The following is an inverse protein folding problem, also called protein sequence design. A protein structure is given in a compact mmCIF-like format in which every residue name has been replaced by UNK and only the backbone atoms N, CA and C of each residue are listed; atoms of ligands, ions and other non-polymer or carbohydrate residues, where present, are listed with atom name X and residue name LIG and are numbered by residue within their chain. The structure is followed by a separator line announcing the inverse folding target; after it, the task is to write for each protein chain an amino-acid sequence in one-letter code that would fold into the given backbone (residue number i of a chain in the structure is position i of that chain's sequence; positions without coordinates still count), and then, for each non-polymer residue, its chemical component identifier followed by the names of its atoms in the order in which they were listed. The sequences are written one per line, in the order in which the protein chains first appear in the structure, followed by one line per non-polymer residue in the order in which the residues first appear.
data_IF_072290612176
#
_entry.id   IF_072290612176
#
_cell.length_a   1.000
_cell.length_b   1.000
_cell.length_c   1.000
_cell.angle_alpha   90.00
_cell.angle_beta   90.00
_cell.angle_gamma   90.00
#
_symmetry.space_group_name_H-M   'P 1'
#
loop_
_entity.id
_entity.type
_entity.pdbx_description
1 polymer ?
#
# COMPACT_ATOMS: atom_id res chain seq x y z
N UNK A 1 13.16 -31.27 -15.38
CA UNK A 1 11.43 -31.41 -15.28
C UNK A 1 12.18 -30.52 -13.86
N UNK A 2 12.35 -29.47 -14.03
CA UNK A 2 12.70 -28.42 -12.57
C UNK A 2 13.23 -27.29 -12.86
N UNK A 3 12.03 -26.36 -13.98
CA UNK A 3 12.73 -25.34 -14.41
C UNK A 3 11.67 -24.29 -14.09
N UNK A 4 10.24 -24.47 -14.61
CA UNK A 4 9.43 -23.58 -13.54
C UNK A 4 9.05 -23.13 -12.43
N UNK A 5 8.93 -23.87 -11.80
CA UNK A 5 8.73 -23.37 -10.17
C UNK A 5 10.25 -22.85 -9.50
N UNK A 6 11.88 -22.91 -10.35
CA UNK A 6 13.14 -22.10 -9.90
C UNK A 6 12.98 -21.16 -10.54
N UNK A 7 12.56 -21.46 -11.72
CA UNK A 7 12.04 -19.71 -12.80
C UNK A 7 11.21 -18.53 -11.86
N UNK A 8 10.28 -18.85 -11.52
CA UNK A 8 9.12 -18.09 -10.70
C UNK A 8 10.13 -17.86 -9.38
N UNK A 9 10.40 -18.54 -8.55
CA UNK A 9 10.65 -18.21 -7.56
C UNK A 9 12.16 -16.79 -7.85
N UNK A 10 13.25 -17.45 -8.76
CA UNK A 10 14.26 -16.56 -9.23
C UNK A 10 14.09 -15.32 -9.78
N UNK A 11 12.46 -15.27 -10.36
CA UNK A 11 12.21 -13.70 -10.66
C UNK A 11 11.58 -12.96 -9.71
N UNK A 12 10.70 -13.59 -8.67
CA UNK A 12 10.08 -13.20 -7.34
C UNK A 12 11.27 -13.42 -6.16
N UNK A 13 12.10 -13.36 -6.09
CA UNK A 13 13.10 -13.51 -5.70
C UNK A 13 14.00 -12.18 -6.04
N UNK A 14 13.84 -11.40 -5.56
CA UNK A 14 14.51 -10.05 -6.08
C UNK A 14 16.12 -9.40 -5.71
N UNK A 15 16.58 -10.35 -4.57
CA UNK A 15 17.89 -10.35 -3.17
C UNK A 15 18.67 -11.80 -4.32
N UNK A 16 18.08 -12.60 -5.26
CA UNK A 16 18.64 -13.52 -5.86
C UNK A 16 19.85 -12.92 -7.46
N UNK A 17 20.54 -13.48 -7.81
CA UNK A 17 21.05 -13.52 -9.00
C UNK A 17 20.22 -14.20 -10.21
N UNK A 18 20.01 -12.93 -11.35
CA UNK A 18 19.22 -13.66 -12.68
C UNK A 18 20.22 -14.78 -13.23
N UNK A 19 19.95 -15.94 -13.71
CA UNK A 19 20.64 -16.49 -14.61
C UNK A 19 20.80 -16.51 -16.25
N UNK A 20 19.59 -15.67 -16.51
CA UNK A 20 19.62 -14.79 -17.73
C UNK A 20 19.39 -13.44 -17.86
N UNK A 21 19.90 -12.02 -18.80
CA UNK A 21 20.17 -11.02 -18.79
C UNK A 21 18.75 -10.66 -19.03
N UNK A 22 17.91 -11.50 -19.84
CA UNK A 22 16.62 -11.30 -20.75
C UNK A 22 15.68 -11.18 -18.86
N UNK A 23 15.91 -11.65 -18.07
CA UNK A 23 14.92 -11.87 -16.50
C UNK A 23 15.12 -10.59 -16.43
N UNK A 24 16.16 -10.12 -15.90
CA UNK A 24 16.45 -8.38 -15.57
C UNK A 24 15.14 -7.29 -15.82
N UNK A 25 14.55 -7.83 -17.20
CA UNK A 25 14.07 -7.07 -17.56
C UNK A 25 12.78 -7.48 -17.72
N UNK A 26 12.35 -8.32 -17.72
CA UNK A 26 11.15 -8.76 -16.96
C UNK A 26 11.29 -8.27 -15.46
N UNK A 27 11.70 -8.48 -14.40
CA UNK A 27 11.92 -8.27 -13.25
C UNK A 27 11.79 -6.65 -12.83
N UNK A 28 12.57 -5.81 -13.81
CA UNK A 28 12.67 -4.32 -14.33
C UNK A 28 11.14 -4.09 -14.22
N UNK A 29 10.54 -4.74 -15.52
CA UNK A 29 8.72 -4.53 -15.46
C UNK A 29 7.47 -4.56 -14.35
N UNK A 30 8.34 -5.89 -13.95
CA UNK A 30 7.45 -5.98 -12.67
C UNK A 30 7.70 -4.82 -11.69
N UNK A 31 8.43 -4.53 -11.17
CA UNK A 31 8.76 -3.73 -10.35
C UNK A 31 8.25 -2.34 -10.51
N UNK A 32 8.23 -2.24 -11.88
CA UNK A 32 8.11 -0.62 -12.29
C UNK A 32 5.91 -0.66 -12.58
N UNK A 33 5.74 -1.95 -12.42
CA UNK A 33 4.06 -2.30 -12.67
C UNK A 33 3.83 -2.61 -11.48
N UNK A 34 4.18 -2.93 -10.34
CA UNK A 34 4.08 -2.83 -8.69
C UNK A 34 4.20 -1.17 -8.10
N UNK A 35 5.09 -0.20 -8.40
CA UNK A 35 4.82 0.71 -8.40
C UNK A 35 3.75 1.89 -9.07
N UNK A 36 3.57 1.40 -9.79
CA UNK A 36 2.53 2.30 -10.90
C UNK A 36 1.49 1.73 -10.05
N UNK A 37 0.56 0.65 -10.08
CA UNK A 37 0.02 -0.15 -8.98
C UNK A 37 -0.37 0.39 -7.82
N UNK A 38 0.50 0.69 -6.72
CA UNK A 38 0.42 1.74 -5.99
C UNK A 38 0.33 3.06 -6.01
N UNK A 39 0.79 3.94 -7.40
CA UNK A 39 0.54 5.12 -7.38
C UNK A 39 -1.21 5.06 -7.95
N UNK A 40 -1.73 4.39 -8.83
CA UNK A 40 -2.63 4.69 -9.34
C UNK A 40 -3.98 4.37 -8.15
N UNK A 41 -3.12 3.91 -6.85
CA UNK A 41 -4.12 3.40 -5.62
C UNK A 41 -4.04 4.33 -4.34
N UNK A 42 -2.50 5.34 -4.13
CA UNK A 42 -2.42 6.09 -3.19
C UNK A 42 -2.16 7.46 -4.11
N UNK A 43 -3.27 7.97 -4.86
CA UNK A 43 -2.83 9.37 -6.02
C UNK A 43 -2.51 10.52 -4.34
N UNK A 44 -3.40 10.30 -3.59
CA UNK A 44 -3.60 11.95 -2.48
C UNK A 44 -1.98 11.53 -2.11
N UNK A 45 -1.23 10.36 -1.67
CA UNK A 45 -0.57 10.37 -0.99
C UNK A 45 0.74 10.66 -1.91
N UNK A 46 0.70 10.13 -3.35
CA UNK A 46 2.13 10.79 -4.18
C UNK A 46 2.07 12.19 -3.82
N UNK A 47 0.47 12.88 -3.90
CA UNK A 47 0.88 14.03 -4.38
C UNK A 47 1.69 14.78 -3.36
N UNK A 48 1.39 14.58 -2.08
CA UNK A 48 1.66 14.85 -0.96
C UNK A 48 3.38 14.63 -0.03
N UNK A 49 3.62 13.47 -1.03
CA UNK A 49 5.17 13.04 -0.66
C UNK A 49 5.85 13.62 -2.18
N UNK A 50 5.07 13.60 -3.05
CA UNK A 50 6.18 14.04 -4.53
C UNK A 50 6.23 12.82 -5.21
N UNK A 51 6.41 13.11 -6.49
CA UNK A 51 6.35 11.87 -7.16
C UNK A 51 7.80 11.02 -6.53
N UNK A 52 9.31 11.65 -6.72
CA UNK A 52 10.56 10.80 -6.53
C UNK A 52 10.41 10.29 -4.93
N UNK A 53 9.96 10.75 -4.22
CA UNK A 53 9.53 10.37 -2.48
C UNK A 53 9.15 8.94 -2.50
N UNK A 54 7.80 9.45 -3.41
CA UNK A 54 7.13 8.29 -3.40
C UNK A 54 7.10 7.47 -4.12
N UNK A 55 8.15 7.22 -5.22
CA UNK A 55 8.73 6.35 -5.76
C UNK A 55 9.55 5.35 -5.40
N UNK A 56 10.44 6.14 -4.49
CA UNK A 56 11.53 5.26 -3.78
C UNK A 56 10.73 4.61 -2.24
N UNK A 57 9.64 4.86 -2.00
CA UNK A 57 8.91 4.55 -1.15
C UNK A 57 8.29 3.07 -1.36
N UNK A 58 7.45 3.56 -2.40
CA UNK A 58 6.75 2.25 -3.59
C UNK A 58 7.59 1.13 -3.79
N UNK A 59 9.00 1.87 -4.02
CA UNK A 59 10.00 0.74 -4.36
C UNK A 59 10.38 -0.20 -3.35
N UNK A 60 10.75 0.51 -2.06
CA UNK A 60 11.13 -0.35 -1.17
C UNK A 60 10.15 -1.34 -0.30
N UNK A 61 8.61 -0.48 -0.64
CA UNK A 61 7.27 -1.63 -0.45
C UNK A 61 7.97 -2.56 -1.64
N UNK A 62 7.79 -2.51 -2.57
CA UNK A 62 7.69 -3.63 -3.37
C UNK A 62 8.49 -4.55 -3.84
N UNK A 63 9.85 -4.34 -3.05
CA UNK A 63 11.20 -5.34 -2.88
C UNK A 63 10.62 -6.40 -1.53
N UNK A 64 10.33 -5.52 -0.18
CA UNK A 64 9.65 -6.14 0.80
C UNK A 64 8.73 -7.30 1.00
N UNK A 65 7.67 -6.46 -0.13
CA UNK A 65 6.16 -7.26 -0.29
C UNK A 65 5.97 -7.32 -1.47
N UNK A 66 6.51 -8.63 -2.09
CA UNK A 66 6.15 -9.18 -3.50
C UNK A 66 4.65 -10.02 -3.33
N UNK A 67 4.28 -9.37 -4.65
CA UNK A 67 3.25 -10.38 -4.62
C UNK A 67 3.07 -11.52 -4.86
N UNK A 68 2.10 -11.87 -4.13
CA UNK A 68 2.34 -14.32 -4.02
C UNK A 68 1.47 -14.55 -5.41
N UNK A 69 0.57 -13.50 -5.63
CA UNK A 69 -0.54 -13.63 -6.95
C UNK A 69 -0.41 -12.55 -7.72
N UNK A 70 -0.67 -12.66 -9.15
CA UNK A 70 -0.24 -12.03 -10.51
C UNK A 70 -1.29 -10.94 -10.70
N UNK A 71 -2.55 -10.68 -9.68
CA UNK A 71 -3.62 -10.18 -9.51
C UNK A 71 -3.33 -8.80 -8.84
N UNK A 72 -3.08 -8.06 -9.60
CA UNK A 72 -2.79 -6.83 -8.43
C UNK A 72 -4.01 -5.68 -7.43
N UNK A 73 -4.77 -6.17 -8.10
CA UNK A 73 -6.29 -5.22 -7.54
C UNK A 73 -6.19 -4.95 -6.18
N UNK A 74 -5.67 -5.95 -5.59
CA UNK A 74 -5.44 -5.74 -3.90
C UNK A 74 -4.04 -5.57 -3.45
N UNK A 75 -2.96 -5.31 -4.41
CA UNK A 75 -1.47 -4.76 -4.39
C UNK A 75 -1.82 -3.52 -3.20
N UNK A 76 -0.97 -3.54 -2.46
CA UNK A 76 -0.51 -2.35 -1.60
C UNK A 76 -1.54 -2.27 -0.52
N UNK A 77 -1.86 -3.43 0.06
CA UNK A 77 -3.09 -3.33 1.15
C UNK A 77 -2.63 -3.10 2.23
N UNK A 78 -1.39 -3.52 2.36
CA UNK A 78 0.17 -3.26 3.82
C UNK A 78 0.64 -2.11 3.47
N UNK A 79 0.48 -0.87 2.68
CA UNK A 79 0.85 -0.11 2.29
C UNK A 79 1.34 1.34 3.39
N UNK A 80 -0.08 1.56 3.94
CA UNK A 80 0.16 2.59 4.95
C UNK A 80 0.67 2.19 6.19
N UNK A 81 0.60 0.81 6.61
CA UNK A 81 1.18 0.46 7.90
C UNK A 81 2.81 0.31 7.24
N UNK A 82 3.64 0.28 6.08
CA UNK A 82 4.92 -0.01 5.74
C UNK A 82 5.08 1.59 5.84
N UNK A 83 4.55 2.71 5.26
CA UNK A 83 4.71 4.17 5.49
C UNK A 83 4.77 4.41 7.02
N UNK A 84 4.27 3.87 7.93
CA UNK A 84 3.97 4.50 9.20
C UNK A 84 4.82 3.11 9.87
N UNK A 85 6.12 2.86 9.77
CA UNK A 85 7.10 2.32 10.02
C UNK A 85 8.28 2.60 9.31
N UNK A 86 7.92 3.50 8.38
CA UNK A 86 9.24 4.08 7.88
C UNK A 86 9.82 6.00 7.86
N UNK A 87 10.87 6.06 7.69
CA UNK A 87 11.69 7.17 8.19
C UNK A 87 11.04 8.26 7.43
N UNK A 88 10.32 7.93 6.73
CA UNK A 88 9.37 9.07 5.59
C UNK A 88 8.14 9.03 6.59
N UNK A 89 7.82 8.52 7.66
CA UNK A 89 6.57 9.11 8.86
C UNK A 89 6.91 9.96 9.78
N UNK A 90 8.55 10.15 9.93
CA UNK A 90 9.20 11.57 10.86
C UNK A 90 9.04 12.21 10.35
N UNK A 91 9.29 12.30 8.36
CA UNK A 91 9.14 13.97 7.89
C UNK A 91 8.12 14.10 7.80
N UNK A 92 6.86 13.68 7.74
CA UNK A 92 5.84 13.48 6.66
C UNK A 92 4.62 12.43 8.00
N UNK A 93 4.14 12.97 9.08
CA UNK A 93 3.57 12.09 9.99
C UNK A 93 2.16 12.11 9.66
N UNK A 94 1.46 12.76 8.97
CA UNK A 94 0.28 12.94 8.39
C UNK A 94 -0.12 11.29 7.30
N UNK A 95 1.62 11.44 6.39
CA UNK A 95 1.17 10.22 5.19
C UNK A 95 0.65 9.18 5.18
N UNK A 96 0.80 8.63 6.32
CA UNK A 96 0.01 7.13 6.56
C UNK A 96 -1.29 7.20 6.74
N UNK A 97 -1.88 8.02 7.67
CA UNK A 97 -2.81 8.09 8.01
C UNK A 97 -3.79 8.62 6.27
N UNK A 98 -3.13 9.12 5.63
CA UNK A 98 -3.78 10.13 4.03
C UNK A 98 -3.98 8.02 3.74
N UNK A 99 -2.61 7.43 3.78
CA UNK A 99 -2.66 6.10 3.05
C UNK A 99 -3.27 5.59 3.36
N UNK A 100 -3.78 5.53 4.74
CA UNK A 100 -4.94 4.47 5.32
C UNK A 100 -6.30 4.96 5.23
N UNK A 101 -6.31 5.98 4.51
CA UNK A 101 -7.79 6.46 4.44
C UNK A 101 -7.88 6.24 3.09
N UNK A 102 -6.81 6.36 2.15
CA UNK A 102 -7.26 5.86 0.47
C UNK A 102 -7.52 4.26 0.50
N UNK A 103 -6.60 3.38 1.21
CA UNK A 103 -6.80 1.77 1.17
C UNK A 103 -8.27 1.93 1.98
N UNK A 104 -8.62 2.23 3.02
CA UNK A 104 -10.52 2.17 3.62
C UNK A 104 -10.84 2.58 2.34
N UNK A 105 -11.09 3.68 1.72
CA UNK A 105 -12.02 3.68 0.74
C UNK A 105 -11.82 3.04 -0.87
N UNK A 106 -10.41 3.04 -1.04
CA UNK A 106 -10.90 1.80 -2.25
C UNK A 106 -10.98 0.07 -1.78
N UNK A 107 -11.15 -0.38 -0.63
CA UNK A 107 -11.77 -1.17 0.21
C UNK A 107 -12.86 -1.10 0.10
N UNK A 108 -13.70 -0.14 0.43
CA UNK A 108 -15.54 -0.09 0.33
C UNK A 108 -15.82 -0.05 -1.19
N UNK A 109 -15.28 0.98 -1.83
CA UNK A 109 -15.56 0.48 -3.65
C UNK A 109 -15.70 -0.33 -4.04
N UNK A 110 -14.76 -1.40 -3.45
CA UNK A 110 -14.50 -2.97 -4.36
C UNK A 110 -15.53 -3.57 -3.10
N UNK A 111 -15.75 -3.57 -2.23
CA UNK A 111 -16.62 -4.48 -1.22
C UNK A 111 -17.92 -4.76 -2.36
N UNK A 112 -18.62 -6.26 -1.64
CA UNK A 112 -19.94 -6.53 -2.26
C UNK A 112 -20.87 -5.52 -1.83
N UNK A 113 -21.75 -5.73 -2.33
CA UNK A 113 -23.08 -4.86 -2.29
C UNK A 113 -23.51 -5.11 -0.71
N UNK A 114 -23.74 -4.84 -0.17
CA UNK A 114 -24.53 -5.30 1.68
C UNK A 114 -25.95 -5.22 1.14
N UNK A 115 -26.66 -6.07 1.93
CA UNK A 115 -27.76 -5.67 2.26
C UNK A 115 -28.58 -4.14 2.77
N UNK A 116 -29.03 -3.57 2.03
CA UNK A 116 -29.67 -1.85 2.66
C UNK A 116 -30.15 -2.29 4.43
N UNK A 117 -28.92 -1.52 5.38
CA UNK A 117 -29.14 -1.47 6.62
C UNK A 117 -30.84 -1.15 6.88
N UNK A 118 -31.99 -1.71 7.55
CA UNK A 118 -33.23 -1.45 7.94
C UNK A 118 -32.79 -0.72 9.38
N UNK A 119 -33.40 0.96 9.05
CA UNK A 119 -33.48 1.75 10.32
C UNK A 119 -33.19 1.62 11.41
N UNK A 120 -33.72 0.61 12.20
CA UNK A 120 -33.79 -0.25 13.58
C UNK A 120 -31.99 -0.73 13.41
N UNK A 121 -31.59 -0.86 12.75
CA UNK A 121 -30.76 -1.62 12.68
C UNK A 121 -29.23 -0.14 12.92
N UNK A 122 -29.68 1.10 12.39
CA UNK A 122 -28.82 1.87 12.86
C UNK A 122 -28.93 2.50 14.42
N UNK A 123 -30.71 2.21 14.82
CA UNK A 123 -30.37 2.67 16.54
C UNK A 123 -29.40 1.95 17.22
N UNK A 124 -29.17 0.48 16.72
CA UNK A 124 -28.58 -0.46 18.02
C UNK A 124 -27.04 0.25 17.47
N UNK A 125 -26.54 0.88 16.85
CA UNK A 125 -25.39 0.73 16.23
C UNK A 125 -24.70 2.15 17.72
N UNK A 126 -24.44 1.92 18.67
CA UNK A 126 -23.91 2.63 19.94
C UNK A 126 -22.66 3.05 19.31
N UNK A 127 -22.87 4.78 19.65
CA UNK A 127 -21.59 5.31 19.23
C UNK A 127 -20.77 4.87 20.28
N UNK A 128 -19.90 3.43 19.45
CA UNK A 128 -18.47 3.12 20.30
C UNK A 128 -17.80 4.44 20.32
N UNK A 129 -17.40 5.10 21.21
CA UNK A 129 -16.53 6.11 21.76
C UNK A 129 -15.28 5.71 20.11
N UNK A 130 -15.41 6.98 19.54
CA UNK A 130 -14.24 7.35 18.20
C UNK A 130 -13.67 7.96 19.11
N UNK A 131 -12.30 6.76 19.79
CA UNK A 131 -11.06 7.41 20.05
C UNK A 131 -10.38 7.34 19.09
N UNK A 132 -10.81 7.03 18.12
CA UNK A 132 -10.20 7.62 16.29
C UNK A 132 -10.68 8.73 16.41
N UNK A 133 -9.12 9.57 16.41
CA UNK A 133 -8.56 11.31 16.19
C UNK A 133 -8.84 12.13 17.18
N UNK A 134 -8.42 12.05 17.85
CA UNK A 134 -7.75 13.12 18.94
C UNK A 134 -6.56 13.02 19.44
N UNK A 135 -6.25 12.25 20.03
CA UNK A 135 -5.06 11.99 21.09
C UNK A 135 -3.61 12.63 20.88
N UNK A 136 -2.98 12.59 19.68
CA UNK A 136 -1.74 12.46 19.01
C UNK A 136 -1.78 13.63 17.88
N UNK A 137 -2.36 14.91 17.98
CA UNK A 137 -2.79 16.12 17.11
C UNK A 137 -1.79 17.05 18.29
N UNK A 138 -0.57 17.02 18.66
CA UNK A 138 -0.16 18.30 19.36
C UNK A 138 0.06 18.60 18.04
N UNK A 139 -0.24 20.26 17.65
CA UNK A 139 0.16 21.44 16.60
C UNK A 139 1.48 21.53 17.51
N UNK A 140 2.46 21.14 16.94
CA UNK A 140 4.46 21.86 17.55
C UNK A 140 4.14 23.35 17.03
N UNK A 141 3.30 23.93 17.56
CA UNK A 141 3.24 25.77 17.09
C UNK A 141 5.11 26.11 17.55
N UNK A 142 5.59 26.61 16.50
CA UNK A 142 7.03 27.17 16.96
C UNK A 142 6.96 28.26 17.87
N UNK A 143 7.66 28.22 19.04
CA UNK A 143 7.57 29.64 19.30
C UNK A 143 8.56 30.73 18.91
#
# INVERSE_FOLDING_TARGET
MMLEQAFGEAVRNFAMPLPHPRMAIYRNNIASALIHALRVRYPATETIAGHAAFAALAGSYALANLPTDPVLIHYGGSFPEFIATSETSEELPLLADVALLESLWWKAYHAAEAEPLVAACLNALRRKSCSIWFSSFTPALPS
#
